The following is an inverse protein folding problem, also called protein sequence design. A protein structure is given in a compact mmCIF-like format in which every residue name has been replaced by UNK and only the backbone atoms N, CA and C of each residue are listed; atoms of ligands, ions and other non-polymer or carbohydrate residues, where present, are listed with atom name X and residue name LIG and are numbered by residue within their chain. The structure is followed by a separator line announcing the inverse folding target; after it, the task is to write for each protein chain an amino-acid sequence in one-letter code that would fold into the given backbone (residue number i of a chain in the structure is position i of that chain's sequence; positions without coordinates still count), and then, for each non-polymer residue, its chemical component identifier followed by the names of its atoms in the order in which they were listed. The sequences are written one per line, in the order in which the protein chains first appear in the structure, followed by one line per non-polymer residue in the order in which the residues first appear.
data_IF_091646520511
#
_entry.id   IF_091646520511
#
_cell.length_a   1.000
_cell.length_b   1.000
_cell.length_c   1.000
_cell.angle_alpha   90.00
_cell.angle_beta   90.00
_cell.angle_gamma   90.00
#
_symmetry.space_group_name_H-M   'P 1'
#
loop_
_entity.id
_entity.type
_entity.pdbx_description
1 polymer ?
#
# COMPACT_ATOMS: atom_id res chain seq x y z
N UNK A 1 0.54 1.48 -1.96
CA UNK A 1 -0.94 1.73 -2.29
C UNK A 1 -1.94 1.99 -0.42
N UNK A 2 -1.03 1.65 0.55
CA UNK A 2 -1.81 1.08 1.39
C UNK A 2 -2.31 2.82 2.51
N UNK A 3 -1.84 3.70 2.41
CA UNK A 3 -2.95 5.34 2.88
C UNK A 3 -4.02 4.89 1.67
N UNK A 4 -3.67 4.71 0.45
CA UNK A 4 -5.31 4.67 -0.52
C UNK A 4 -6.51 4.02 0.28
N UNK A 5 -5.97 2.81 0.64
CA UNK A 5 -6.68 2.13 1.15
C UNK A 5 -7.17 2.03 2.05
N UNK A 6 -7.15 2.48 3.36
CA UNK A 6 -7.21 2.70 4.52
C UNK A 6 -8.41 4.30 4.33
N UNK A 7 -7.73 5.25 3.26
CA UNK A 7 -8.71 6.48 2.55
C UNK A 7 -9.96 5.50 2.50
N UNK A 8 -9.83 4.93 1.27
CA UNK A 8 -11.03 4.36 0.94
C UNK A 8 -12.41 4.08 2.07
N UNK A 9 -11.24 3.14 2.64
CA UNK A 9 -12.27 2.41 3.75
C UNK A 9 -12.64 3.15 4.71
N UNK A 10 -12.22 4.09 5.31
CA UNK A 10 -12.50 5.64 6.39
C UNK A 10 -14.02 5.87 5.75
N UNK A 11 -13.50 6.52 4.65
CA UNK A 11 -14.60 6.94 3.98
C UNK A 11 -16.04 6.21 3.75
N UNK A 12 -15.75 4.89 3.80
CA UNK A 12 -17.01 4.06 3.31
C UNK A 12 -17.47 3.59 4.64
N UNK A 13 -16.54 3.50 5.58
CA UNK A 13 -17.01 3.50 7.00
C UNK A 13 -17.90 4.43 8.00
N UNK A 14 -17.12 5.99 7.46
CA UNK A 14 -17.94 6.71 7.91
C UNK A 14 -18.88 7.94 7.22
N UNK A 15 -19.63 6.82 5.87
CA UNK A 15 -19.80 8.13 4.95
C UNK A 15 -19.47 9.55 4.70
N UNK A 16 -18.38 9.78 4.59
CA UNK A 16 -17.46 10.82 4.43
C UNK A 16 -17.00 11.02 2.78
N UNK A 17 -16.96 12.06 1.89
CA UNK A 17 -16.26 11.99 1.00
C UNK A 17 -14.74 12.27 0.87
N UNK A 18 -13.89 11.43 0.07
CA UNK A 18 -12.94 10.97 -0.35
C UNK A 18 -12.37 12.05 -0.41
N UNK A 19 -12.78 13.39 -1.26
CA UNK A 19 -11.76 15.10 -0.93
C UNK A 19 -11.86 15.32 0.51
N UNK A 20 -12.77 14.80 1.26
CA UNK A 20 -12.41 15.61 2.62
C UNK A 20 -11.94 15.18 3.74
N UNK A 21 -10.70 14.39 3.00
CA UNK A 21 -10.09 12.95 4.07
C UNK A 21 -8.74 13.55 3.44
N UNK A 22 -7.34 14.13 4.34
CA UNK A 22 -6.48 14.28 3.60
C UNK A 22 -5.45 13.03 4.69
N UNK A 23 -4.37 12.58 4.04
CA UNK A 23 -3.63 11.48 4.19
C UNK A 23 -2.08 12.01 4.44
N UNK A 24 -1.24 12.00 5.48
CA UNK A 24 -0.39 12.02 5.75
C UNK A 24 0.59 10.84 6.55
N UNK A 25 2.15 10.63 5.96
CA UNK A 25 3.20 10.11 6.34
C UNK A 25 3.84 10.69 7.56
N UNK A 26 4.16 10.28 8.82
CA UNK A 26 4.80 10.50 9.68
C UNK A 26 6.13 10.28 9.81
N UNK A 27 7.53 10.59 9.28
CA UNK A 27 8.40 10.27 9.30
C UNK A 27 9.51 10.28 10.57
N UNK A 28 9.80 9.22 10.90
CA UNK A 28 10.18 9.33 12.47
C UNK A 28 11.62 8.83 12.06
N UNK A 29 13.18 10.28 11.65
CA UNK A 29 14.67 10.06 11.26
C UNK A 29 14.95 9.45 12.81
N UNK A 30 15.77 8.44 12.25
CA UNK A 30 16.69 7.63 12.79
C UNK A 30 17.64 8.60 13.57
N UNK A 31 18.32 9.50 12.85
CA UNK A 31 19.54 10.44 13.45
C UNK A 31 19.20 11.99 13.63
N UNK A 32 17.34 12.16 13.99
CA UNK A 32 17.16 13.28 14.23
C UNK A 32 17.55 14.02 15.48
N UNK A 33 17.38 15.12 15.80
CA UNK A 33 17.69 15.56 17.14
C UNK A 33 16.48 15.04 18.07
N UNK A 34 16.39 15.13 19.32
CA UNK A 34 15.24 15.03 20.51
C UNK A 34 13.91 15.59 19.57
N UNK A 35 13.22 14.98 19.16
CA UNK A 35 11.36 15.28 18.97
C UNK A 35 11.45 15.96 17.70
N UNK A 36 12.06 15.19 16.33
CA UNK A 36 11.76 16.08 15.35
C UNK A 36 10.60 14.58 14.50
N UNK A 37 9.54 15.25 14.01
CA UNK A 37 8.71 14.42 13.11
C UNK A 37 8.55 15.07 12.08
N UNK A 38 9.05 14.68 10.98
CA UNK A 38 8.08 15.05 9.58
C UNK A 38 6.98 14.56 9.00
N UNK A 39 6.43 15.76 8.80
CA UNK A 39 4.67 15.12 8.28
C UNK A 39 4.82 15.68 6.60
N UNK A 40 4.80 14.55 6.12
CA UNK A 40 4.63 14.44 4.33
C UNK A 40 3.24 14.05 3.56
N UNK A 41 2.37 15.56 3.46
CA UNK A 41 1.07 15.06 2.72
C UNK A 41 1.19 14.25 1.19
N UNK A 42 0.21 13.24 1.53
CA UNK A 42 0.30 11.81 0.14
C UNK A 42 -1.17 12.85 -0.45
N UNK A 43 -1.08 13.37 -1.62
CA UNK A 43 -2.35 12.96 -2.54
C UNK A 43 -2.88 11.65 -2.88
N UNK A 44 -4.37 11.36 -2.78
CA UNK A 44 -4.35 10.54 -3.41
C UNK A 44 -5.50 10.66 -4.45
N UNK A 45 -5.21 11.26 -5.70
CA UNK A 45 -5.73 11.66 -6.81
C UNK A 45 -6.87 10.59 -6.99
N UNK A 46 -8.06 10.78 -7.87
CA UNK A 46 -8.76 9.37 -8.21
C UNK A 46 -8.38 8.59 -9.42
N UNK A 47 -7.23 8.91 -9.86
CA UNK A 47 -6.14 7.79 -10.79
C UNK A 47 -5.80 6.45 -9.99
N UNK A 48 -5.12 7.33 -9.08
CA UNK A 48 -4.29 6.63 -7.71
C UNK A 48 -5.26 5.74 -7.51
N UNK A 49 -6.22 5.94 -7.06
CA UNK A 49 -7.67 5.29 -6.31
C UNK A 49 -7.80 4.31 -7.50
N UNK A 50 -8.10 4.29 -8.62
CA UNK A 50 -8.49 3.26 -9.57
C UNK A 50 -7.50 2.07 -9.40
N UNK A 51 -6.22 2.37 -10.11
CA UNK A 51 -4.99 2.06 -10.30
C UNK A 51 -5.07 0.99 -8.68
N UNK A 52 -5.09 1.27 -7.60
CA UNK A 52 -4.96 0.61 -6.46
C UNK A 52 -5.88 -0.84 -6.30
N UNK A 53 -7.41 0.18 -6.74
CA UNK A 53 -8.26 -1.23 -6.81
C UNK A 53 -8.22 -2.08 -8.04
N UNK A 54 -7.91 -1.49 -9.01
CA UNK A 54 -7.36 -2.60 -10.38
C UNK A 54 -6.72 -3.67 -9.53
N UNK A 55 -5.18 -3.00 -8.89
CA UNK A 55 -4.00 -3.84 -8.59
C UNK A 55 -4.99 -4.67 -7.05
N UNK A 56 -5.75 -4.32 -6.35
CA UNK A 56 -5.99 -5.15 -5.49
C UNK A 56 -7.00 -6.23 -6.19
N UNK A 57 -8.32 -6.14 -7.19
CA UNK A 57 -8.93 -6.85 -7.60
C UNK A 57 -8.35 -7.97 -8.40
N UNK A 58 -6.62 -7.61 -9.37
CA UNK A 58 -6.26 -8.43 -10.06
C UNK A 58 -5.43 -9.29 -9.01
N UNK A 59 -5.15 -9.25 -7.63
CA UNK A 59 -4.47 -9.55 -6.13
C UNK A 59 -5.45 -11.07 -5.65
N UNK A 60 -6.33 -10.43 -5.86
CA UNK A 60 -7.44 -11.14 -5.54
C UNK A 60 -7.76 -12.39 -6.18
N UNK A 61 -7.95 -12.36 -7.62
CA UNK A 61 -8.26 -13.27 -8.77
C UNK A 61 -7.39 -14.11 -8.05
N UNK A 62 -6.07 -13.66 -8.59
CA UNK A 62 -4.53 -15.06 -8.90
C UNK A 62 -4.44 -15.47 -7.55
N UNK A 63 -4.99 -14.70 -5.64
CA UNK A 63 -5.09 -15.60 -4.98
C UNK A 63 -6.12 -17.06 -4.93
N UNK A 64 -7.65 -16.59 -5.31
CA UNK A 64 -8.31 -17.30 -5.46
C UNK A 64 -7.87 -18.34 -6.64
N UNK A 65 -7.40 -18.04 -7.22
CA UNK A 65 -6.93 -19.46 -9.00
C UNK A 65 -5.78 -20.31 -8.00
N UNK A 66 -5.30 -19.69 -7.11
CA UNK A 66 -3.89 -20.59 -6.34
C UNK A 66 -2.49 -20.26 -7.37
N UNK A 67 -2.79 -18.86 -8.42
CA UNK A 67 -1.83 -18.26 -9.15
C UNK A 67 -0.79 -17.67 -9.18
N UNK A 68 0.09 -18.38 -8.28
CA UNK A 68 1.59 -17.43 -7.76
C UNK A 68 2.50 -17.07 -8.52
N UNK A 69 2.20 -15.81 -9.18
CA UNK A 69 3.36 -15.06 -10.10
C UNK A 69 4.03 -14.19 -9.25
N UNK A 70 5.80 -14.72 -9.33
CA UNK A 70 6.51 -14.37 -8.63
C UNK A 70 7.16 -12.89 -9.78
N UNK A 71 7.69 -12.06 -8.91
CA UNK A 71 8.47 -10.89 -9.52
C UNK A 71 9.96 -11.37 -9.40
N UNK A 72 10.92 -12.03 -9.99
CA UNK A 72 12.15 -12.40 -9.76
C UNK A 72 12.85 -11.01 -9.70
N UNK A 73 12.43 -9.92 -10.02
CA UNK A 73 13.36 -8.19 -9.94
C UNK A 73 13.83 -8.22 -8.14
N UNK A 74 12.66 -8.61 -7.46
CA UNK A 74 12.97 -8.71 -5.87
C UNK A 74 13.17 -9.49 -5.50
N UNK A 75 13.90 -10.66 -5.97
CA UNK A 75 14.67 -11.76 -5.24
C UNK A 75 14.98 -11.80 -4.15
N UNK A 76 16.27 -10.71 -4.16
CA UNK A 76 17.28 -10.36 -3.37
C UNK A 76 16.97 -10.29 -1.96
N UNK A 77 16.03 -9.99 -1.33
CA UNK A 77 15.63 -9.78 0.13
C UNK A 77 14.46 -10.59 0.40
N UNK A 78 13.95 -11.89 -1.03
CA UNK A 78 12.85 -12.19 -0.35
C UNK A 78 13.09 -13.84 0.30
N UNK A 79 12.05 -13.92 1.54
CA UNK A 79 11.94 -14.77 2.50
C UNK A 79 12.16 -15.95 2.01
N UNK A 80 11.72 -16.01 0.82
CA UNK A 80 10.65 -17.22 0.16
C UNK A 80 12.22 -17.84 -1.10
N UNK A 81 12.82 -17.11 -1.19
CA UNK A 81 14.06 -17.33 -2.58
C UNK A 81 14.63 -18.61 -1.94
N UNK A 82 14.59 -19.24 -3.26
CA UNK A 82 15.41 -20.83 -3.31
C UNK A 82 14.79 -21.73 -2.04
N UNK A 83 13.40 -21.61 -1.76
CA UNK A 83 13.00 -22.31 0.09
C UNK A 83 11.77 -23.27 -1.47
N UNK A 84 11.50 -24.51 -0.51
CA UNK A 84 10.48 -25.33 -1.23
C UNK A 84 9.06 -24.66 -1.65
N UNK A 85 8.80 -22.89 -1.08
CA UNK A 85 7.31 -22.44 -1.43
C UNK A 85 8.10 -21.13 -2.30
N UNK A 86 9.06 -21.09 -3.24
CA UNK A 86 9.15 -20.41 -3.91
C UNK A 86 8.53 -21.42 -5.37
N UNK A 87 7.87 -20.03 -6.10
CA UNK A 87 7.00 -20.55 -7.14
C UNK A 87 7.90 -20.53 -8.38
#
# INVERSE_FOLDING_TARGET
YQLTFYKIFYAQKHNVDLKDIETHFALLKRTAKKDNVEIFRVTSASKKQSNAMTLLNKGLFNIQKKNFIKDKRSCAKCEFCKTKHCP
#
